data_IF_687886331811
#
_entry.id   IF_687886331811
#
_cell.length_a   1.000
_cell.length_b   1.000
_cell.length_c   1.000
_cell.angle_alpha   90.00
_cell.angle_beta   90.00
_cell.angle_gamma   90.00
#
_symmetry.space_group_name_H-M   'P 1'
#
loop_
_entity.id
_entity.type
_entity.pdbx_description
1 polymer ?
#
# COMPACT_ATOMS: atom_id res chain seq x y z
N UNK A 1 1.85 9.79 -19.84
CA UNK A 1 0.85 9.06 -19.27
C UNK A 1 1.13 8.10 -17.82
N UNK A 2 0.73 7.92 -16.92
CA UNK A 2 1.60 6.48 -16.50
C UNK A 2 0.68 5.71 -16.41
N UNK A 3 0.65 4.52 -16.94
CA UNK A 3 -0.57 3.28 -17.35
C UNK A 3 -0.13 2.71 -15.46
N UNK A 4 -0.90 2.70 -15.23
CA UNK A 4 -0.83 2.01 -13.67
C UNK A 4 -1.78 0.87 -13.63
N UNK A 5 -1.17 -0.23 -13.30
CA UNK A 5 -1.65 -1.71 -12.69
C UNK A 5 -2.94 -1.82 -12.59
N UNK A 6 -4.21 -2.33 -13.31
CA UNK A 6 -5.41 -2.40 -12.43
C UNK A 6 -5.57 -3.18 -11.21
N UNK A 7 -4.43 -4.21 -10.68
CA UNK A 7 -4.72 -4.76 -9.88
C UNK A 7 -4.17 -4.06 -8.55
N UNK A 8 -3.42 -2.56 -9.11
CA UNK A 8 -2.44 -1.61 -8.05
C UNK A 8 -3.52 -1.00 -7.83
N UNK A 9 -4.22 -0.37 -8.63
CA UNK A 9 -5.33 0.53 -8.28
C UNK A 9 -6.45 -0.01 -7.50
N UNK A 10 -7.24 -0.73 -8.13
CA UNK A 10 -7.24 -1.82 -6.80
C UNK A 10 -7.42 -1.57 -5.17
N UNK A 11 -5.71 -2.14 -4.89
CA UNK A 11 -5.78 -1.89 -3.53
C UNK A 11 -5.58 -1.04 -3.11
N UNK A 12 -4.73 0.22 -4.16
CA UNK A 12 -5.52 1.76 -2.97
C UNK A 12 -6.62 1.95 -3.20
N UNK A 13 -7.45 1.35 -3.60
CA UNK A 13 -9.34 1.58 -3.69
C UNK A 13 -10.07 1.19 -2.75
N UNK A 14 -9.07 0.25 -2.13
CA UNK A 14 -9.32 -0.45 -0.95
C UNK A 14 -8.99 -0.30 0.56
N UNK A 15 -8.00 0.86 0.40
CA UNK A 15 -7.97 1.61 1.90
C UNK A 15 -8.48 2.51 2.35
N UNK A 16 -8.25 2.12 3.62
CA UNK A 16 -9.45 2.75 4.55
C UNK A 16 -8.76 4.44 4.73
N UNK A 17 -9.96 5.16 4.92
CA UNK A 17 -10.01 6.80 5.61
C UNK A 17 -9.37 6.59 6.56
N UNK A 18 -8.37 5.85 7.61
CA UNK A 18 -8.03 5.70 9.39
C UNK A 18 -6.71 5.82 9.35
N UNK A 19 -6.31 5.85 10.51
CA UNK A 19 -5.05 6.03 11.34
C UNK A 19 -4.69 4.02 11.04
N UNK A 20 -3.21 4.13 10.26
CA UNK A 20 -2.47 2.51 10.30
C UNK A 20 -1.52 2.42 10.12
N UNK A 21 -0.87 1.12 9.75
CA UNK A 21 0.68 0.67 9.50
C UNK A 21 0.43 -0.12 7.83
N UNK A 22 0.91 0.55 7.22
CA UNK A 22 1.47 -0.50 5.70
C UNK A 22 3.07 -0.81 5.97
N UNK A 23 3.28 -2.38 5.47
CA UNK A 23 4.14 -3.18 4.83
C UNK A 23 4.47 -3.10 3.69
N UNK A 24 6.15 -2.95 3.47
CA UNK A 24 6.85 -2.97 2.03
C UNK A 24 7.51 -4.37 2.58
N UNK A 25 6.88 -5.05 1.46
CA UNK A 25 7.87 -6.81 1.57
C UNK A 25 8.43 -6.49 -0.39
N UNK A 26 10.00 -7.26 0.12
CA UNK A 26 10.30 -7.38 -0.94
C UNK A 26 9.82 -8.52 -2.14
N UNK A 27 10.52 -9.12 -3.23
CA UNK A 27 9.82 -10.09 -4.18
C UNK A 27 9.77 -11.59 -3.28
N UNK A 28 10.31 -11.40 -2.27
CA UNK A 28 9.82 -12.80 -1.64
C UNK A 28 9.24 -12.81 -0.76
N UNK A 29 8.58 -11.48 -0.48
CA UNK A 29 7.41 -11.72 1.00
C UNK A 29 8.29 -11.02 1.88
N UNK A 30 9.76 -10.54 2.26
CA UNK A 30 10.08 -10.43 3.58
C UNK A 30 10.10 -9.10 3.73
N UNK A 31 9.68 -8.62 4.70
CA UNK A 31 9.13 -7.16 5.26
C UNK A 31 10.70 -6.32 5.26
N UNK A 32 10.67 -5.33 4.54
CA UNK A 32 11.80 -4.82 4.35
C UNK A 32 11.33 -3.10 4.82
N UNK A 33 10.38 -2.68 4.87
CA UNK A 33 9.90 -1.48 5.93
C UNK A 33 8.46 -1.38 6.10
N UNK A 34 8.50 -0.83 7.62
CA UNK A 34 7.29 -0.67 7.59
C UNK A 34 7.07 0.94 8.22
N UNK A 35 5.56 1.42 8.00
CA UNK A 35 5.36 2.68 8.05
C UNK A 35 3.75 2.83 8.81
N UNK A 36 3.53 4.09 9.29
CA UNK A 36 2.50 4.31 9.84
C UNK A 36 1.93 5.59 9.46
N UNK A 37 0.83 5.72 9.17
CA UNK A 37 0.08 7.16 8.35
C UNK A 37 -1.36 7.38 9.16
N UNK A 38 -1.17 9.00 9.35
CA UNK A 38 -2.76 9.00 10.33
C UNK A 38 -4.15 8.95 9.50
N UNK A 39 -3.47 8.26 7.80
CA UNK A 39 -4.91 8.17 7.20
C UNK A 39 -4.09 7.46 5.56
N UNK A 40 -4.44 6.07 5.59
CA UNK A 40 -3.67 5.14 5.02
C UNK A 40 -4.14 5.20 3.10
N UNK A 41 -4.97 6.21 2.99
CA UNK A 41 -5.31 6.32 1.54
C UNK A 41 -5.28 8.36 1.29
#
# INVERSE_FOLDING_TARGET
MRVRSEQLQQKLDALPQKPGVYLFKDKNGKIIYIGKAKILR
#
